data_IF_742350789853
#
_entry.id   IF_742350789853
#
_cell.length_a   1.000
_cell.length_b   1.000
_cell.length_c   1.000
_cell.angle_alpha   90.00
_cell.angle_beta   90.00
_cell.angle_gamma   90.00
#
_symmetry.space_group_name_H-M   'P 1'
#
loop_
_entity.id
_entity.type
_entity.pdbx_description
1 polymer ?
#
# COMPACT_ATOMS: atom_id res chain seq x y z
N UNK A 1 0.93 -28.70 -48.63
CA UNK A 1 0.30 -27.89 -48.04
C UNK A 1 1.00 -27.19 -46.47
N UNK A 2 1.42 -26.43 -46.44
CA UNK A 2 0.97 -25.07 -47.22
C UNK A 2 1.27 -23.84 -45.94
N UNK A 3 1.61 -22.75 -46.52
CA UNK A 3 2.18 -21.34 -45.50
C UNK A 3 0.99 -20.97 -44.98
N UNK A 4 1.66 -20.76 -43.55
CA UNK A 4 1.08 -20.04 -42.37
C UNK A 4 1.82 -19.53 -41.56
N UNK A 5 3.43 -19.44 -41.83
CA UNK A 5 4.16 -19.20 -40.79
C UNK A 5 4.91 -18.08 -40.75
N UNK A 6 4.27 -16.79 -41.25
CA UNK A 6 4.73 -15.45 -41.22
C UNK A 6 3.60 -14.45 -41.36
N UNK A 7 2.52 -14.62 -40.72
CA UNK A 7 1.83 -13.23 -40.66
C UNK A 7 1.54 -13.05 -38.96
N UNK A 8 3.01 -13.04 -38.20
CA UNK A 8 2.60 -12.40 -36.63
C UNK A 8 3.60 -11.53 -36.16
N UNK A 9 5.02 -11.29 -37.10
CA UNK A 9 6.03 -10.35 -36.83
C UNK A 9 5.67 -8.87 -37.16
N UNK A 10 4.95 -8.49 -37.03
CA UNK A 10 4.41 -6.95 -37.06
C UNK A 10 3.19 -6.28 -35.96
N UNK A 11 3.23 -6.67 -34.93
CA UNK A 11 2.74 -5.98 -33.69
C UNK A 11 2.84 -6.61 -32.50
N UNK A 12 3.45 -5.59 -32.04
CA UNK A 12 3.69 -5.71 -30.87
C UNK A 12 5.25 -4.78 -30.37
N UNK A 13 5.50 -3.57 -31.29
CA UNK A 13 6.12 -2.33 -30.88
C UNK A 13 5.42 -1.08 -30.76
N UNK A 14 5.68 -0.53 -29.62
CA UNK A 14 4.86 0.68 -29.64
C UNK A 14 3.50 0.76 -28.87
N UNK A 15 3.18 0.45 -27.21
CA UNK A 15 2.75 1.80 -26.51
C UNK A 15 2.19 0.85 -25.02
N UNK A 16 3.46 1.20 -24.10
CA UNK A 16 3.24 1.18 -22.93
C UNK A 16 4.38 2.07 -22.22
N UNK A 17 4.18 3.20 -22.64
CA UNK A 17 4.57 4.54 -21.55
C UNK A 17 4.27 4.26 -20.05
N UNK A 18 4.83 3.65 -19.31
CA UNK A 18 4.43 4.03 -17.76
C UNK A 18 5.80 4.70 -17.32
N UNK A 19 5.12 5.60 -17.37
CA UNK A 19 5.56 7.44 -16.17
C UNK A 19 5.65 6.48 -15.28
N UNK A 20 6.80 6.11 -14.12
CA UNK A 20 7.06 6.30 -12.90
C UNK A 20 6.60 7.94 -12.01
N UNK A 21 5.80 8.35 -11.96
CA UNK A 21 5.83 9.41 -10.53
C UNK A 21 5.73 8.87 -9.20
N UNK A 22 6.68 9.35 -8.81
CA UNK A 22 6.80 9.39 -7.64
C UNK A 22 5.78 10.66 -7.06
N UNK A 23 4.71 10.38 -5.99
CA UNK A 23 4.02 11.70 -5.53
C UNK A 23 4.21 11.41 -4.17
N UNK A 24 5.26 11.93 -3.67
CA UNK A 24 5.46 12.00 -1.96
C UNK A 24 4.21 13.64 -1.43
N UNK A 25 3.18 12.91 -1.04
CA UNK A 25 2.32 14.41 -0.63
C UNK A 25 2.57 15.14 0.37
N UNK A 26 3.46 16.40 0.19
CA UNK A 26 3.44 17.54 0.56
C UNK A 26 2.48 18.58 0.41
N UNK A 27 1.81 18.97 1.09
CA UNK A 27 0.39 20.62 1.09
C UNK A 27 1.28 21.48 1.12
N UNK A 28 1.45 22.24 -0.19
CA UNK A 28 1.56 23.76 0.30
C UNK A 28 1.59 24.21 -1.41
N UNK A 29 0.85 25.98 -1.32
CA UNK A 29 0.23 26.20 -1.99
C UNK A 29 0.94 26.79 -3.43
N UNK A 30 0.47 27.16 -4.38
CA UNK A 30 0.75 28.11 -5.39
C UNK A 30 -0.13 27.91 -6.79
N UNK A 31 -1.05 29.15 -6.61
CA UNK A 31 -1.99 30.01 -7.94
C UNK A 31 -0.78 30.39 -9.05
N UNK A 32 -1.56 29.62 -9.95
CA UNK A 32 -1.40 30.57 -11.45
C UNK A 32 -0.50 30.60 -12.55
N UNK A 33 -1.29 30.18 -13.63
CA UNK A 33 -0.89 30.37 -14.91
C UNK A 33 -0.20 29.53 -15.94
N UNK A 34 -0.55 28.73 -16.38
CA UNK A 34 -0.26 28.22 -17.75
C UNK A 34 -1.31 27.97 -19.23
N UNK A 35 -0.82 28.46 -20.55
CA UNK A 35 -1.77 29.05 -20.85
C UNK A 35 -2.74 28.52 -22.49
N UNK A 36 -3.39 28.92 -22.75
CA UNK A 36 -4.73 28.63 -23.71
C UNK A 36 -3.81 28.02 -25.11
N UNK A 37 -4.51 26.70 -25.12
CA UNK A 37 -4.61 25.81 -26.46
C UNK A 37 -5.55 25.56 -26.57
N UNK A 38 -6.19 26.31 -27.42
CA UNK A 38 -7.69 26.26 -28.16
C UNK A 38 -8.15 25.26 -29.01
N UNK A 39 -8.18 24.46 -28.59
CA UNK A 39 -9.48 23.24 -29.56
C UNK A 39 -10.57 23.74 -29.38
N UNK A 40 -11.24 23.18 -30.45
CA UNK A 40 -12.73 23.76 -30.34
C UNK A 40 -13.43 22.21 -30.34
N UNK A 41 -13.17 21.92 -29.51
CA UNK A 41 -14.66 20.64 -29.09
C UNK A 41 -15.86 21.09 -29.57
N UNK A 42 -16.67 20.99 -30.54
CA UNK A 42 -18.07 21.07 -31.15
C UNK A 42 -19.03 20.22 -29.96
N UNK A 43 -19.18 20.12 -29.17
CA UNK A 43 -20.36 20.13 -28.11
C UNK A 43 -21.53 19.75 -28.91
N UNK A 44 -21.60 19.04 -29.60
CA UNK A 44 -23.28 18.79 -29.79
C UNK A 44 -24.26 18.59 -28.65
N UNK A 45 -24.84 20.25 -28.03
CA UNK A 45 -25.89 20.23 -27.23
C UNK A 45 -26.85 18.95 -27.37
N UNK A 46 -27.54 18.02 -27.78
CA UNK A 46 -28.56 17.33 -27.41
C UNK A 46 -29.17 18.17 -26.64
N UNK A 47 -30.88 19.34 -27.27
CA UNK A 47 -31.07 19.50 -26.20
C UNK A 47 -32.41 18.32 -25.61
N UNK A 48 -32.15 17.78 -24.70
CA UNK A 48 -32.91 16.94 -23.58
C UNK A 48 -32.59 15.92 -22.81
N UNK A 49 -31.34 16.19 -22.56
CA UNK A 49 -30.89 15.26 -21.17
C UNK A 49 -31.44 15.68 -19.91
N UNK A 50 -33.12 15.22 -19.73
CA UNK A 50 -33.69 15.42 -18.34
C UNK A 50 -32.93 15.06 -17.59
N UNK A 51 -32.32 16.04 -16.98
CA UNK A 51 -31.70 15.35 -15.15
C UNK A 51 -33.07 14.71 -14.83
N UNK A 52 -33.27 13.18 -14.03
CA UNK A 52 -34.14 13.28 -13.80
C UNK A 52 -34.68 14.09 -12.48
N UNK A 53 -36.37 15.18 -12.69
CA UNK A 53 -36.61 15.77 -11.78
C UNK A 53 -37.43 14.79 -10.88
N UNK A 54 -36.45 14.46 -9.25
CA UNK A 54 -37.47 13.73 -8.91
C UNK A 54 -38.05 14.40 -8.35
N UNK A 55 -39.44 14.14 -8.25
CA UNK A 55 -40.68 15.10 -8.09
C UNK A 55 -41.64 15.52 -6.80
N UNK A 56 -40.33 15.25 -5.48
CA UNK A 56 -40.54 14.98 -4.27
C UNK A 56 -38.78 16.58 -3.51
N UNK A 57 -39.31 17.31 -2.81
CA UNK A 57 -38.39 17.71 -2.24
C UNK A 57 -38.09 17.00 -1.15
N UNK A 58 -36.26 16.81 -1.87
CA UNK A 58 -35.29 15.72 -1.43
C UNK A 58 -35.34 16.18 0.65
N UNK A 59 -35.98 15.87 1.54
CA UNK A 59 -36.28 16.15 3.06
C UNK A 59 -34.23 15.64 3.44
N UNK A 60 -34.02 16.74 3.72
CA UNK A 60 -32.62 17.14 4.18
C UNK A 60 -32.16 17.74 5.18
N UNK A 61 -31.21 17.09 6.11
CA UNK A 61 -30.83 18.07 7.37
C UNK A 61 -30.15 19.37 6.92
N UNK A 62 -30.71 20.70 8.49
CA UNK A 62 -30.56 21.71 7.48
C UNK A 62 -29.40 22.14 7.59
N UNK A 63 -28.19 21.63 8.27
CA UNK A 63 -26.90 21.78 9.05
C UNK A 63 -26.19 20.77 7.56
N UNK A 64 -26.72 20.12 6.77
CA UNK A 64 -26.07 19.27 5.28
C UNK A 64 -26.79 19.58 4.28
N UNK A 65 -26.12 19.04 3.22
CA UNK A 65 -26.21 19.32 2.26
C UNK A 65 -26.78 17.91 1.02
N UNK A 66 -27.67 18.03 0.45
CA UNK A 66 -28.52 16.80 -0.10
C UNK A 66 -28.43 17.22 -1.81
N UNK A 67 -27.50 17.00 -2.33
CA UNK A 67 -27.66 17.18 -4.11
C UNK A 67 -28.92 15.99 -4.99
N UNK A 68 -29.42 17.26 -5.16
CA UNK A 68 -30.51 17.06 -6.18
C UNK A 68 -30.36 15.81 -7.27
N UNK A 69 -29.02 15.88 -7.81
CA UNK A 69 -28.12 14.75 -8.82
C UNK A 69 -27.79 13.43 -7.75
N UNK A 70 -27.93 13.16 -6.92
CA UNK A 70 -27.46 12.22 -5.94
C UNK A 70 -28.42 12.43 -4.53
N UNK A 71 -29.83 11.80 -5.00
CA UNK A 71 -31.15 12.12 -3.65
C UNK A 71 -30.43 10.93 -2.48
N UNK A 72 -29.87 9.97 -2.95
CA UNK A 72 -29.38 9.25 -2.06
C UNK A 72 -28.44 9.29 -0.88
N UNK A 73 -27.50 10.95 -0.95
CA UNK A 73 -26.56 10.90 -0.42
C UNK A 73 -26.57 12.13 0.33
N UNK A 74 -26.07 12.24 1.66
CA UNK A 74 -26.12 13.24 2.60
C UNK A 74 -24.52 13.57 2.91
N UNK A 75 -24.29 14.80 2.89
CA UNK A 75 -23.27 15.43 2.71
C UNK A 75 -22.83 16.43 3.90
N UNK A 76 -22.72 16.46 5.40
CA UNK A 76 -22.51 17.06 6.98
C UNK A 76 -21.00 17.00 6.42
N UNK A 77 -20.13 16.66 6.15
CA UNK A 77 -18.32 16.82 6.36
C UNK A 77 -18.01 18.37 6.68
N UNK A 78 -16.85 18.17 7.33
CA UNK A 78 -16.12 19.66 7.60
C UNK A 78 -17.04 20.87 8.01
N UNK A 79 -18.24 20.67 9.20
CA UNK A 79 -19.13 21.73 9.36
C UNK A 79 -18.99 21.95 11.16
N UNK A 80 -17.99 21.72 11.44
CA UNK A 80 -17.44 21.41 13.45
C UNK A 80 -19.16 20.49 13.68
N UNK A 81 -19.55 19.96 13.55
CA UNK A 81 -21.10 19.24 13.94
C UNK A 81 -20.26 18.39 15.18
N UNK A 82 -20.97 18.47 15.80
CA UNK A 82 -21.12 18.59 17.42
C UNK A 82 -21.78 16.87 17.88
N UNK A 83 -22.75 16.80 16.24
CA UNK A 83 -23.97 15.67 16.67
C UNK A 83 -24.24 15.22 15.70
N UNK A 84 -24.46 14.07 15.39
CA UNK A 84 -25.21 13.37 14.38
C UNK A 84 -26.53 14.14 14.02
N UNK A 85 -26.87 14.64 12.35
CA UNK A 85 -28.24 15.36 12.53
C UNK A 85 -28.95 14.05 12.58
N UNK A 86 -30.48 14.50 12.38
CA UNK A 86 -31.51 13.83 11.78
C UNK A 86 -30.64 13.37 10.62
N UNK A 87 -31.54 11.93 10.45
CA UNK A 87 -30.93 11.32 9.03
C UNK A 87 -32.18 10.95 8.23
N UNK A 88 -32.57 11.61 6.83
CA UNK A 88 -33.73 11.21 6.20
C UNK A 88 -33.59 9.68 6.14
N UNK A 89 -35.27 9.03 5.79
CA UNK A 89 -35.29 7.45 5.15
C UNK A 89 -34.53 6.93 4.51
N UNK A 90 -34.40 7.83 3.17
CA UNK A 90 -34.41 7.57 2.53
C UNK A 90 -32.67 7.51 1.75
N UNK A 91 -31.52 7.92 2.80
CA UNK A 91 -30.15 8.24 2.57
C UNK A 91 -29.78 6.75 2.63
N UNK A 92 -28.64 6.29 1.54
CA UNK A 92 -27.76 5.40 1.44
C UNK A 92 -26.67 5.38 1.71
N UNK A 93 -25.90 6.88 1.66
CA UNK A 93 -24.31 7.07 1.78
C UNK A 93 -24.66 8.59 2.97
N UNK A 94 -23.68 8.60 3.55
CA UNK A 94 -24.07 9.52 4.88
C UNK A 94 -23.01 9.37 5.12
N UNK A 95 -22.21 10.99 4.73
CA UNK A 95 -20.62 11.63 4.98
C UNK A 95 -21.02 12.77 6.02
N UNK A 96 -20.04 12.27 7.24
CA UNK A 96 -19.61 13.36 8.50
C UNK A 96 -18.78 13.04 8.88
N UNK A 97 -17.57 13.20 8.17
CA UNK A 97 -16.40 13.02 8.24
C UNK A 97 -15.76 14.73 8.60
N UNK A 98 -14.28 14.74 9.24
CA UNK A 98 -13.70 15.87 9.64
C UNK A 98 -14.60 16.84 10.59
N UNK A 99 -15.52 16.49 11.66
CA UNK A 99 -16.17 17.46 12.85
C UNK A 99 -15.81 16.76 13.57
N UNK A 100 -16.92 17.49 14.70
CA UNK A 100 -16.26 17.06 16.23
C UNK A 100 -17.31 16.27 17.00
N UNK A 101 -17.84 15.37 16.30
CA UNK A 101 -18.86 14.41 16.76
C UNK A 101 -18.13 13.30 17.94
N UNK A 102 -18.75 13.29 19.35
CA UNK A 102 -18.04 12.50 20.24
C UNK A 102 -18.75 11.11 20.68
N UNK A 103 -20.63 11.01 19.70
CA UNK A 103 -21.54 10.42 20.42
C UNK A 103 -22.15 9.78 18.85
N UNK A 104 -22.62 8.43 19.10
CA UNK A 104 -23.68 7.62 18.04
C UNK A 104 -24.48 6.96 18.87
N UNK A 105 -25.67 7.76 18.78
CA UNK A 105 -26.95 8.16 19.28
C UNK A 105 -27.80 7.41 18.48
N UNK A 106 -28.58 6.32 19.21
CA UNK A 106 -29.42 5.38 18.20
C UNK A 106 -30.67 6.36 17.64
N UNK A 107 -30.85 7.43 17.84
CA UNK A 107 -32.01 8.37 17.80
C UNK A 107 -31.91 8.98 16.30
N UNK A 108 -31.03 9.16 15.76
CA UNK A 108 -30.73 9.88 14.18
C UNK A 108 -30.89 8.26 12.58
N UNK A 109 -30.49 7.18 13.16
CA UNK A 109 -30.34 6.48 12.55
C UNK A 109 -32.06 5.48 12.89
N UNK A 110 -32.94 5.71 13.93
CA UNK A 110 -34.24 4.94 14.43
C UNK A 110 -35.27 4.78 12.59
N UNK A 111 -35.21 5.48 11.57
CA UNK A 111 -35.50 5.35 10.34
C UNK A 111 -34.91 5.36 9.16
N UNK A 112 -33.78 4.84 8.65
CA UNK A 112 -32.77 4.82 8.29
C UNK A 112 -32.51 2.91 7.94
N UNK A 113 -33.31 2.57 6.89
CA UNK A 113 -32.98 1.14 6.96
C UNK A 113 -31.88 0.65 6.03
N UNK A 114 -31.75 1.45 4.55
CA UNK A 114 -31.32 1.10 3.91
C UNK A 114 -29.89 2.15 3.85
N UNK A 115 -29.33 2.30 4.45
CA UNK A 115 -27.79 2.78 5.00
C UNK A 115 -26.71 1.63 4.49
N UNK A 116 -26.41 2.33 3.37
CA UNK A 116 -24.91 1.49 2.63
C UNK A 116 -23.85 1.69 3.04
N UNK A 117 -23.67 3.15 2.96
CA UNK A 117 -22.13 3.47 3.57
C UNK A 117 -22.33 4.83 4.69
N UNK A 118 -21.63 4.54 5.57
CA UNK A 118 -21.62 5.90 6.81
C UNK A 118 -19.66 6.17 6.69
N UNK A 119 -19.23 7.07 6.54
CA UNK A 119 -18.20 8.11 6.49
C UNK A 119 -18.47 8.91 8.61
N UNK A 120 -17.80 8.24 9.54
CA UNK A 120 -17.77 9.07 10.81
C UNK A 120 -15.81 9.58 10.89
N UNK A 121 -15.22 8.95 10.00
CA UNK A 121 -14.07 9.03 10.18
C UNK A 121 -13.46 11.04 10.68
N UNK A 122 -12.27 10.80 11.06
CA UNK A 122 -11.70 12.25 11.76
C UNK A 122 -12.72 12.99 12.26
N UNK A 123 -13.09 12.15 13.94
CA UNK A 123 -13.98 12.76 14.61
C UNK A 123 -13.51 12.25 15.72
N UNK A 124 -13.89 12.40 17.09
CA UNK A 124 -13.78 12.46 18.31
C UNK A 124 -14.35 11.24 19.37
N UNK A 125 -15.15 10.41 18.62
CA UNK A 125 -16.12 9.62 19.17
C UNK A 125 -15.37 8.23 19.69
N UNK A 126 -15.85 8.22 21.23
CA UNK A 126 -15.67 7.24 21.80
C UNK A 126 -16.65 6.17 22.10
N UNK A 127 -15.56 5.32 22.54
CA UNK A 127 -16.64 3.66 22.38
C UNK A 127 -18.30 3.77 23.40
N UNK A 128 -17.71 4.11 24.76
CA UNK A 128 -19.01 4.27 25.57
C UNK A 128 -19.79 4.94 25.13
N UNK A 129 -19.72 6.39 24.09
CA UNK A 129 -20.89 6.99 23.70
C UNK A 129 -21.53 6.81 22.36
N UNK A 130 -20.97 5.50 22.22
CA UNK A 130 -21.78 4.32 20.93
C UNK A 130 -22.70 4.12 21.43
N UNK A 131 -24.37 4.01 20.95
CA UNK A 131 -25.34 3.78 21.92
C UNK A 131 -25.35 1.60 21.40
N UNK A 132 -25.02 0.85 22.11
CA UNK A 132 -25.22 0.03 21.99
C UNK A 132 -25.86 -0.72 20.82
N UNK A 133 -25.59 -1.71 20.03
CA UNK A 133 -26.44 -2.06 18.59
C UNK A 133 -26.88 -1.04 17.57
N UNK A 134 -26.30 0.29 17.68
CA UNK A 134 -26.83 1.54 16.73
C UNK A 134 -26.78 0.82 15.36
N UNK A 135 -25.09 0.27 15.03
CA UNK A 135 -24.80 -0.29 13.55
C UNK A 135 -25.22 -1.22 13.39
N UNK A 136 -25.65 -2.56 14.42
CA UNK A 136 -25.85 -3.75 14.34
C UNK A 136 -27.66 -3.83 13.58
N UNK A 137 -28.63 -2.59 13.64
CA UNK A 137 -29.42 -2.34 13.16
C UNK A 137 -30.12 -2.15 11.80
N UNK A 138 -28.44 -1.48 11.00
CA UNK A 138 -28.49 -0.97 9.80
C UNK A 138 -27.75 -2.37 9.08
N UNK A 139 -29.03 -3.08 8.49
CA UNK A 139 -29.09 -4.56 7.81
C UNK A 139 -28.37 -4.38 6.85
N UNK A 140 -28.66 -3.45 5.91
CA UNK A 140 -28.01 -3.40 4.75
C UNK A 140 -26.18 -2.73 4.26
N UNK A 141 -25.95 -2.22 5.53
CA UNK A 141 -24.65 -1.57 5.84
C UNK A 141 -23.67 -2.75 5.39
N UNK A 142 -22.66 -1.64 4.42
CA UNK A 142 -21.50 -2.16 3.16
C UNK A 142 -20.26 -1.54 4.36
N UNK A 143 -20.03 -0.31 3.90
CA UNK A 143 -19.08 0.28 4.65
C UNK A 143 -19.27 1.05 5.46
N UNK A 144 -17.97 1.42 6.63
CA UNK A 144 -18.37 1.80 8.01
C UNK A 144 -16.85 2.31 8.47
N UNK A 145 -17.16 3.65 8.23
CA UNK A 145 -15.59 4.19 8.18
C UNK A 145 -15.91 5.03 9.74
N UNK A 146 -14.23 4.41 10.69
CA UNK A 146 -14.51 5.45 11.97
C UNK A 146 -12.97 5.49 12.20
N UNK A 147 -12.16 5.46 10.88
CA UNK A 147 -10.67 5.86 11.47
C UNK A 147 -10.42 7.00 11.81
N UNK A 148 -9.39 7.43 12.40
CA UNK A 148 -8.93 8.48 13.56
C UNK A 148 -10.14 9.36 14.02
N UNK A 149 -10.48 8.62 15.46
CA UNK A 149 -11.71 8.41 16.50
C UNK A 149 -10.76 8.33 17.71
N UNK A 150 -11.53 8.31 18.90
CA UNK A 150 -10.70 7.87 19.76
C UNK A 150 -11.49 6.60 20.46
N UNK A 151 -11.72 5.61 19.97
CA UNK A 151 -12.03 4.50 20.12
C UNK A 151 -11.07 3.51 20.89
N UNK A 152 -11.82 3.19 22.23
CA UNK A 152 -11.01 1.99 23.13
C UNK A 152 -10.68 0.24 22.93
N UNK A 153 -11.97 0.49 22.22
CA UNK A 153 -12.35 -1.04 22.17
C UNK A 153 -13.10 -1.13 20.50
N UNK A 154 -13.21 -2.36 19.92
CA UNK A 154 -13.79 -2.60 18.86
C UNK A 154 -14.99 -2.23 18.99
N UNK A 155 -15.61 -1.98 18.16
CA UNK A 155 -17.15 -1.68 17.93
C UNK A 155 -18.26 -2.74 17.77
N UNK A 156 -18.72 -2.77 18.39
CA UNK A 156 -19.64 -4.05 18.80
C UNK A 156 -21.16 -3.92 19.18
N UNK A 157 -22.45 -4.89 18.89
CA UNK A 157 -22.11 -5.51 17.36
C UNK A 157 -22.52 -4.70 16.53
N UNK A 158 -21.96 -5.57 15.05
CA UNK A 158 -22.25 -4.84 13.86
C UNK A 158 -23.03 -5.68 12.89
N UNK A 159 -23.46 -5.20 11.87
CA UNK A 159 -24.15 -6.10 10.94
C UNK A 159 -23.42 -6.93 10.07
N UNK A 160 -24.37 -8.07 10.33
CA UNK A 160 -23.16 -9.00 8.61
C UNK A 160 -23.39 -8.92 7.25
N UNK A 161 -24.12 -8.03 7.11
CA UNK A 161 -23.62 -7.09 5.80
C UNK A 161 -22.71 -6.50 5.49
N UNK A 162 -21.63 -5.84 6.48
CA UNK A 162 -20.64 -5.48 6.17
C UNK A 162 -19.55 -5.95 5.94
N UNK A 163 -19.15 -5.11 4.82
CA UNK A 163 -17.81 -5.58 3.68
C UNK A 163 -16.54 -4.63 4.18
N UNK A 164 -16.61 -3.48 4.87
CA UNK A 164 -15.22 -3.15 4.46
C UNK A 164 -15.41 -2.30 6.05
N UNK A 165 -14.67 -2.53 6.61
CA UNK A 165 -14.43 -1.65 8.37
C UNK A 165 -13.40 -0.89 8.75
N UNK A 166 -13.47 0.21 8.05
CA UNK A 166 -11.99 0.88 8.86
C UNK A 166 -12.06 1.96 9.98
N UNK A 167 -11.22 1.00 10.78
CA UNK A 167 -10.69 1.45 12.19
C UNK A 167 -9.55 1.81 12.76
N UNK A 168 -8.61 2.48 11.60
CA UNK A 168 -7.57 2.65 11.78
C UNK A 168 -7.49 4.53 12.68
N UNK A 169 -6.28 4.30 13.23
CA UNK A 169 -5.84 5.66 14.55
C UNK A 169 -6.94 5.49 14.76
N UNK A 170 -6.94 5.05 16.01
CA UNK A 170 -7.80 4.79 16.90
C UNK A 170 -6.83 4.51 18.07
N UNK A 171 -7.80 4.76 19.40
CA UNK A 171 -7.31 3.80 20.51
C UNK A 171 -7.29 2.37 21.29
N UNK A 172 -7.92 1.38 20.62
CA UNK A 172 -8.29 0.03 20.43
C UNK A 172 -7.38 -0.86 21.00
N UNK A 173 -7.86 -1.14 22.07
CA UNK A 173 -6.86 -2.28 23.23
C UNK A 173 -7.48 -3.47 23.46
N UNK A 174 -8.65 -3.29 23.17
CA UNK A 174 -9.12 -4.40 23.79
C UNK A 174 -10.53 -4.61 22.20
N UNK A 175 -10.83 -6.12 22.81
CA UNK A 175 -11.63 -6.86 21.21
C UNK A 175 -12.16 -7.81 22.10
N UNK A 176 -13.61 -7.92 22.01
CA UNK A 176 -14.33 -8.93 22.61
C UNK A 176 -14.50 -10.26 22.20
N UNK A 177 -14.97 -11.14 22.88
CA UNK A 177 -14.76 -12.86 22.75
C UNK A 177 -14.99 -13.03 21.32
N UNK A 178 -17.17 -12.21 21.04
CA UNK A 178 -17.49 -12.74 19.68
C UNK A 178 -17.31 -11.50 19.29
N UNK A 179 -16.81 -10.15 19.14
CA UNK A 179 -16.68 -9.06 18.43
C UNK A 179 -16.47 -9.85 16.64
N UNK A 180 -15.45 -10.28 16.57
CA UNK A 180 -15.36 -10.74 14.86
C UNK A 180 -16.92 -11.90 14.23
N UNK A 181 -17.55 -12.81 15.54
CA UNK A 181 -18.46 -13.92 14.76
C UNK A 181 -19.11 -13.16 13.91
N UNK A 182 -19.83 -12.13 14.29
CA UNK A 182 -20.74 -11.41 13.38
C UNK A 182 -20.40 -10.61 12.04
N UNK A 183 -19.40 -11.22 11.46
CA UNK A 183 -18.66 -10.55 10.80
C UNK A 183 -18.28 -11.52 9.16
N UNK A 184 -19.06 -12.09 8.30
CA UNK A 184 -19.25 -13.15 7.71
C UNK A 184 -18.57 -12.82 6.67
N UNK A 185 -19.36 -11.34 6.11
CA UNK A 185 -18.80 -11.09 4.56
C UNK A 185 -18.03 -9.93 4.74
N UNK A 186 -17.14 -9.81 5.87
CA UNK A 186 -16.43 -8.75 5.55
C UNK A 186 -15.07 -8.82 4.64
N UNK A 187 -14.55 -8.51 3.69
CA UNK A 187 -13.73 -8.74 2.97
C UNK A 187 -12.60 -7.65 3.19
N UNK A 188 -12.65 -6.70 3.61
CA UNK A 188 -11.76 -5.34 4.21
C UNK A 188 -11.69 -5.22 5.37
N UNK A 189 -10.53 -5.60 6.57
CA UNK A 189 -10.46 -4.62 8.00
C UNK A 189 -9.13 -3.90 8.16
N UNK A 190 -9.33 -3.28 8.31
CA UNK A 190 -8.22 -1.73 8.42
C UNK A 190 -8.08 -1.13 10.49
N UNK A 191 -7.31 -2.33 10.61
CA UNK A 191 -7.14 -1.78 12.29
C UNK A 191 -5.76 -1.04 12.23
N UNK A 192 -5.07 -0.52 11.49
CA UNK A 192 -3.46 0.12 11.70
C UNK A 192 -3.17 1.33 12.31
N UNK A 193 -2.18 1.53 13.33
CA UNK A 193 -2.71 3.07 14.45
C UNK A 193 -3.69 2.08 15.48
N UNK A 194 -3.25 1.31 16.03
CA UNK A 194 -3.81 1.20 17.47
C UNK A 194 -3.21 0.46 18.38
N UNK A 195 -3.46 0.00 19.30
CA UNK A 195 -2.68 -0.23 20.52
C UNK A 195 -3.10 -1.94 21.01
N UNK A 196 -3.06 -2.69 19.72
CA UNK A 196 -3.52 -4.12 19.70
C UNK A 196 -1.74 -5.09 20.18
N UNK A 197 -2.76 -5.88 21.24
CA UNK A 197 -1.10 -6.63 22.07
C UNK A 197 -1.39 -7.99 21.09
N UNK A 198 -0.67 -8.77 21.58
CA UNK A 198 -0.88 -10.50 21.09
C UNK A 198 -1.56 -11.16 22.28
N UNK A 199 -2.18 -10.17 23.78
CA UNK A 199 -3.05 -10.92 24.98
C UNK A 199 -4.56 -10.56 24.23
N UNK A 200 -4.67 -9.06 23.09
CA UNK A 200 -6.31 -9.15 22.65
C UNK A 200 -6.36 -10.14 21.58
N UNK A 201 -5.26 -10.26 21.02
CA UNK A 201 -5.26 -11.51 19.45
C UNK A 201 -5.62 -12.91 20.02
N UNK A 202 -4.77 -13.54 21.32
CA UNK A 202 -5.10 -14.56 21.57
C UNK A 202 -6.26 -15.24 21.94
N UNK A 203 -6.56 -16.58 21.34
CA UNK A 203 -7.73 -17.38 21.25
C UNK A 203 -9.05 -16.27 20.74
N UNK A 204 -8.94 -15.45 19.38
CA UNK A 204 -9.31 -14.56 18.27
C UNK A 204 -9.74 -15.59 17.22
N UNK A 205 -10.72 -16.05 16.92
CA UNK A 205 -10.98 -16.57 15.63
C UNK A 205 -10.80 -15.67 14.38
N UNK A 206 -10.06 -15.25 13.60
CA UNK A 206 -9.95 -14.65 12.82
C UNK A 206 -10.74 -15.34 11.30
N UNK A 207 -10.50 -16.25 11.63
CA UNK A 207 -10.87 -18.10 10.58
C UNK A 207 -12.35 -17.50 10.43
N UNK A 208 -13.23 -16.64 11.33
CA UNK A 208 -14.57 -17.00 11.10
C UNK A 208 -14.90 -16.13 9.60
N UNK A 209 -14.04 -15.09 9.72
CA UNK A 209 -14.54 -13.67 8.73
C UNK A 209 -13.92 -15.08 7.08
N UNK A 210 -14.64 -15.57 6.91
CA UNK A 210 -14.29 -16.42 5.39
C UNK A 210 -14.25 -16.04 4.22
N UNK A 211 -14.12 -14.59 4.40
CA UNK A 211 -14.47 -13.36 3.03
C UNK A 211 -13.66 -12.37 2.80
N UNK A 212 -12.43 -12.50 4.34
CA UNK A 212 -11.51 -11.14 4.58
C UNK A 212 -10.55 -11.83 3.64
N UNK A 213 -10.08 -10.72 2.63
CA UNK A 213 -9.35 -10.34 1.70
C UNK A 213 -8.06 -9.47 2.52
N UNK A 214 -8.11 -8.55 3.08
CA UNK A 214 -7.26 -7.59 3.37
C UNK A 214 -7.09 -7.53 4.71
N UNK A 215 -6.16 -7.74 5.64
CA UNK A 215 -6.30 -6.94 6.91
C UNK A 215 -4.90 -6.19 7.38
N UNK A 216 -5.33 -5.19 7.62
CA UNK A 216 -3.74 -4.33 8.23
C UNK A 216 -3.99 -4.23 9.58
N UNK A 217 -3.12 -4.81 10.20
CA UNK A 217 -2.51 -4.35 11.74
C UNK A 217 -1.14 -3.56 11.55
N UNK A 218 -0.96 -2.52 11.16
CA UNK A 218 0.04 -1.72 11.08
C UNK A 218 0.58 -1.27 12.00
N UNK A 219 1.50 -0.80 12.58
CA UNK A 219 1.39 0.44 13.51
C UNK A 219 0.47 -0.39 15.46
N UNK A 220 1.14 -1.13 15.43
CA UNK A 220 0.54 -1.70 16.57
C UNK A 220 1.45 -2.48 17.25
N UNK A 221 1.32 -3.35 18.46
CA UNK A 221 2.19 -3.89 19.95
C UNK A 221 2.16 -5.32 19.75
N UNK A 222 2.50 -6.08 18.62
CA UNK A 222 2.31 -7.23 18.24
C UNK A 222 3.81 -7.60 18.34
N UNK A 223 3.96 -8.71 19.23
CA UNK A 223 5.37 -9.26 19.25
C UNK A 223 5.04 -10.82 18.46
N UNK A 224 4.21 -11.33 18.32
CA UNK A 224 3.91 -12.49 17.25
C UNK A 224 3.01 -12.56 16.29
N UNK A 225 3.57 -13.32 15.95
CA UNK A 225 2.54 -13.44 14.06
C UNK A 225 0.81 -13.84 14.97
N UNK A 226 -0.27 -13.07 14.08
CA UNK A 226 -1.73 -13.06 14.67
C UNK A 226 -1.82 -14.44 14.56
N UNK A 227 -2.87 -14.94 15.47
CA UNK A 227 -3.34 -16.65 15.44
C UNK A 227 -4.44 -16.48 14.51
N UNK A 228 -4.64 -18.02 14.01
CA UNK A 228 -6.16 -18.52 12.76
C UNK A 228 -6.65 -17.17 12.11
N UNK A 229 -5.74 -16.73 11.13
CA UNK A 229 -5.92 -16.27 9.94
C UNK A 229 -6.50 -16.62 8.80
N UNK A 230 -7.51 -16.01 8.10
CA UNK A 230 -8.34 -16.45 7.27
C UNK A 230 -7.60 -17.48 6.00
N UNK A 231 -8.23 -18.30 5.40
CA UNK A 231 -7.82 -19.23 4.40
C UNK A 231 -7.57 -17.70 3.11
N UNK A 232 -8.76 -16.93 3.49
CA UNK A 232 -9.16 -16.33 2.08
C UNK A 232 -7.87 -14.85 1.96
N UNK A 233 -7.36 -14.44 3.25
CA UNK A 233 -6.55 -13.56 2.91
C UNK A 233 -5.62 -13.74 1.97
N UNK A 234 -5.23 -12.11 1.05
CA UNK A 234 -4.05 -11.87 0.09
C UNK A 234 -3.55 -10.63 0.63
N UNK A 235 -4.16 -10.03 1.45
CA UNK A 235 -3.05 -8.98 1.93
C UNK A 235 -3.05 -8.86 3.44
N UNK A 236 -1.65 -8.77 3.53
CA UNK A 236 -1.62 -8.53 5.22
C UNK A 236 0.07 -7.62 4.99
N UNK A 237 -0.48 -6.71 6.26
CA UNK A 237 0.16 -5.88 6.85
C UNK A 237 0.42 -6.23 8.42
N UNK A 238 1.25 -6.04 8.47
CA UNK A 238 1.55 -6.17 9.89
C UNK A 238 3.24 -5.14 10.16
N UNK A 239 3.30 -4.00 9.59
CA UNK A 239 4.11 -3.09 9.61
C UNK A 239 3.70 -2.87 11.09
N UNK A 240 5.68 -1.70 11.46
CA UNK A 240 5.76 -1.48 12.84
C UNK A 240 4.93 -2.23 13.45
N UNK A 241 5.47 -3.39 14.28
CA UNK A 241 5.43 -3.71 15.05
C UNK A 241 6.51 -4.35 15.77
N UNK A 242 6.39 -5.08 16.60
CA UNK A 242 7.49 -5.84 17.31
C UNK A 242 7.83 -7.22 17.03
N UNK A 243 7.26 -7.67 16.13
CA UNK A 243 7.61 -9.20 15.43
C UNK A 243 8.57 -9.78 15.35
N UNK A 244 9.33 -10.61 16.67
CA UNK A 244 10.54 -11.19 16.56
C UNK A 244 10.94 -12.67 15.88
N UNK A 245 9.96 -13.59 15.45
CA UNK A 245 10.09 -14.46 15.05
C UNK A 245 8.35 -15.47 14.19
N UNK A 246 8.52 -16.03 13.07
CA UNK A 246 7.52 -16.76 12.39
C UNK A 246 7.31 -17.78 12.88
N UNK A 247 6.24 -18.87 13.03
CA UNK A 247 6.28 -19.92 13.35
C UNK A 247 6.41 -20.99 11.69
N UNK A 248 6.53 -21.78 11.80
CA UNK A 248 6.95 -22.91 10.91
C UNK A 248 5.23 -23.36 10.36
N UNK A 249 5.72 -23.27 9.11
CA UNK A 249 4.81 -23.47 8.33
C UNK A 249 3.36 -22.80 8.48
N UNK A 250 3.22 -21.45 9.04
CA UNK A 250 2.29 -20.33 9.63
C UNK A 250 1.31 -20.17 8.00
N UNK A 251 2.72 -19.85 7.16
CA UNK A 251 1.88 -19.54 5.90
C UNK A 251 0.92 -20.35 5.15
N UNK A 252 1.50 -21.88 5.45
CA UNK A 252 0.78 -23.15 4.73
C UNK A 252 -0.96 -22.91 4.71
N UNK A 253 -1.29 -22.23 5.82
CA UNK A 253 -2.91 -22.13 5.86
C UNK A 253 -3.48 -20.68 5.07
N UNK A 254 -2.37 -20.20 4.32
CA UNK A 254 -2.73 -18.55 3.75
C UNK A 254 -2.07 -18.38 2.34
N UNK A 255 -2.87 -19.38 1.68
CA UNK A 255 -2.43 -19.67 -0.01
C UNK A 255 -2.87 -18.56 -0.97
N UNK A 256 -3.59 -17.91 -0.41
CA UNK A 256 -3.58 -16.81 -1.78
C UNK A 256 -3.19 -15.52 -1.16
N UNK A 257 -1.90 -15.35 -0.34
CA UNK A 257 -1.48 -14.33 -0.21
C UNK A 257 -0.65 -13.97 -1.47
N UNK A 258 -0.76 -12.51 -1.59
CA UNK A 258 -0.33 -11.64 -2.96
C UNK A 258 0.27 -10.76 -2.40
N UNK A 259 0.47 -9.96 -1.14
CA UNK A 259 1.35 -9.24 -0.69
C UNK A 259 1.44 -9.48 0.70
N UNK A 260 2.51 -9.61 1.62
CA UNK A 260 2.88 -9.41 2.99
C UNK A 260 3.64 -8.13 3.20
N UNK A 261 3.73 -7.59 4.50
CA UNK A 261 4.55 -6.29 4.32
C UNK A 261 4.81 -6.87 5.88
N UNK A 262 5.81 -6.81 6.67
CA UNK A 262 6.04 -7.04 7.25
C UNK A 262 7.60 -6.00 7.92
N UNK A 263 7.34 -4.86 7.27
CA UNK A 263 8.77 -3.88 7.70
C UNK A 263 8.35 -3.48 8.81
N UNK A 264 9.47 -2.60 9.28
CA UNK A 264 9.61 -2.45 10.85
C UNK A 264 9.44 -3.14 11.90
N UNK A 265 10.23 -4.50 12.12
CA UNK A 265 10.01 -5.36 12.80
C UNK A 265 10.95 -5.71 13.50
N UNK A 266 11.58 -6.89 14.17
CA UNK A 266 12.19 -7.80 14.99
C UNK A 266 12.83 -8.90 14.19
N UNK A 267 12.68 -8.91 12.85
CA UNK A 267 12.52 -10.32 12.37
C UNK A 267 14.19 -11.02 12.27
N UNK A 268 14.79 -11.81 12.92
CA UNK A 268 16.37 -11.91 12.80
C UNK A 268 16.46 -13.24 12.04
N UNK A 269 16.02 -14.40 12.11
CA UNK A 269 15.91 -16.16 12.36
C UNK A 269 14.86 -16.20 11.19
N UNK A 270 15.13 -16.22 10.04
CA UNK A 270 12.98 -17.05 9.36
C UNK A 270 14.08 -17.84 8.80
N UNK A 271 13.19 -19.47 8.96
CA UNK A 271 13.26 -20.71 7.91
C UNK A 271 13.41 -20.21 6.68
N UNK A 272 14.72 -20.87 6.14
CA UNK A 272 14.81 -20.33 4.93
C UNK A 272 13.63 -20.61 3.75
N UNK A 273 12.30 -21.74 3.53
CA UNK A 273 11.48 -21.51 2.98
C UNK A 273 10.05 -20.96 3.55
N UNK A 274 10.03 -20.17 4.48
CA UNK A 274 8.90 -19.27 4.91
C UNK A 274 8.00 -18.62 4.39
N UNK A 275 8.49 -18.03 3.19
CA UNK A 275 8.00 -17.36 2.02
C UNK A 275 8.04 -18.25 0.77
N UNK A 276 7.65 -19.51 1.37
CA UNK A 276 7.70 -20.16 -0.45
C UNK A 276 6.07 -20.47 -0.49
N UNK A 277 5.71 -19.26 -1.07
CA UNK A 277 4.09 -18.87 -1.67
C UNK A 277 3.49 -18.96 -3.00
N UNK A 278 2.79 -19.34 -3.34
CA UNK A 278 2.66 -19.89 -4.66
C UNK A 278 2.35 -18.30 -5.48
N UNK A 279 1.46 -17.93 -4.78
CA UNK A 279 0.70 -16.05 -5.33
C UNK A 279 1.38 -15.16 -4.79
N UNK A 280 2.79 -15.22 -3.87
CA UNK A 280 3.46 -13.87 -3.52
C UNK A 280 3.60 -13.02 -4.70
N UNK A 281 3.80 -12.14 -4.72
CA UNK A 281 4.15 -11.26 -5.68
C UNK A 281 4.80 -9.89 -4.89
N UNK A 282 4.23 -9.40 -3.60
CA UNK A 282 5.62 -8.37 -3.23
C UNK A 282 5.71 -8.43 -1.56
N UNK A 283 6.65 -8.76 -1.52
CA UNK A 283 7.08 -9.19 0.15
C UNK A 283 8.39 -8.00 0.65
N UNK A 284 7.73 -7.32 1.58
CA UNK A 284 8.19 -6.37 2.40
C UNK A 284 8.57 -6.79 3.50
N UNK A 285 10.19 -6.72 3.83
CA UNK A 285 10.82 -6.71 5.52
C UNK A 285 12.11 -5.90 5.65
N UNK A 286 11.79 -4.70 5.11
CA UNK A 286 12.92 -3.97 5.51
C UNK A 286 12.71 -2.86 6.80
N UNK A 287 13.52 -2.75 7.42
CA UNK A 287 13.84 -2.39 8.85
C UNK A 287 13.62 -3.74 9.84
N UNK A 288 14.28 -4.61 9.61
CA UNK A 288 14.36 -5.71 10.73
C UNK A 288 15.79 -6.14 10.90
N UNK A 289 16.11 -7.38 11.10
CA UNK A 289 17.65 -7.60 11.86
C UNK A 289 17.90 -9.35 11.25
N UNK A 290 17.40 -8.96 9.53
CA UNK A 290 17.80 -10.25 9.02
C UNK A 290 19.77 -10.32 8.43
N UNK A 291 19.96 -11.31 8.63
CA UNK A 291 21.76 -11.37 8.68
C UNK A 291 21.63 -12.23 7.53
N UNK A 292 20.49 -13.05 6.88
CA UNK A 292 20.81 -14.31 5.84
C UNK A 292 19.38 -14.06 5.19
N UNK A 293 20.13 -14.17 3.40
CA UNK A 293 18.31 -14.32 2.61
C UNK A 293 17.73 -15.60 2.91
N UNK A 294 16.61 -15.86 2.47
CA UNK A 294 15.83 -17.25 2.17
C UNK A 294 15.44 -17.49 0.95
N UNK A 295 15.00 -18.70 1.20
CA UNK A 295 14.23 -18.70 -0.96
C UNK A 295 13.49 -18.28 -1.38
N UNK A 296 13.20 -16.99 -2.57
CA UNK A 296 12.39 -16.98 -3.30
C UNK A 296 11.22 -17.44 -3.84
N UNK A 297 9.85 -17.07 -3.83
CA UNK A 297 9.24 -17.86 -4.04
C UNK A 297 8.97 -17.20 -6.54
N UNK A 298 8.53 -18.68 -6.77
CA UNK A 298 8.54 -18.50 -8.05
C UNK A 298 7.81 -17.19 -8.81
N UNK A 299 6.88 -16.65 -7.77
CA UNK A 299 5.62 -15.86 -8.34
C UNK A 299 6.23 -14.06 -7.88
N UNK A 300 7.49 -13.89 -6.78
CA UNK A 300 7.95 -12.30 -6.57
C UNK A 300 8.02 -11.96 -7.22
N UNK A 301 8.09 -10.71 -7.16
CA UNK A 301 8.20 -9.71 -8.33
C UNK A 301 8.97 -8.74 -7.77
N UNK A 302 8.62 -8.10 -6.51
CA UNK A 302 9.54 -7.14 -5.66
C UNK A 302 9.80 -7.42 -4.53
N UNK A 303 11.41 -7.38 -3.97
CA UNK A 303 11.36 -7.67 -2.33
C UNK A 303 11.82 -6.15 -2.11
N UNK A 304 11.43 -6.13 -1.00
CA UNK A 304 12.02 -5.15 -0.15
C UNK A 304 12.80 -5.28 1.22
N UNK A 305 14.18 -5.35 1.10
CA UNK A 305 14.66 -6.07 2.81
C UNK A 305 15.99 -4.74 3.08
N UNK A 306 15.73 -3.57 2.52
CA UNK A 306 16.58 -2.03 3.41
C UNK A 306 16.70 -2.30 4.62
N UNK A 307 17.51 -1.93 5.34
CA UNK A 307 17.78 -1.81 6.75
C UNK A 307 17.86 -2.81 7.58
N UNK A 308 18.98 -3.73 7.39
CA UNK A 308 18.98 -5.48 7.59
C UNK A 308 20.14 -5.54 8.09
N UNK A 309 20.74 -6.94 8.61
CA UNK A 309 22.40 -6.79 9.21
C UNK A 309 22.73 -7.44 7.55
N UNK A 310 22.54 -7.72 6.60
CA UNK A 310 22.76 -8.67 5.49
C UNK A 310 24.38 -8.50 5.29
N UNK A 311 25.34 -9.23 5.38
CA UNK A 311 26.26 -8.86 5.09
C UNK A 311 26.97 -9.57 3.31
N UNK A 312 25.99 -10.16 3.35
CA UNK A 312 26.28 -11.00 1.36
C UNK A 312 25.05 -11.44 1.22
N UNK A 313 24.62 -11.61 -0.58
CA UNK A 313 23.49 -12.09 -1.02
C UNK A 313 23.95 -13.24 -1.52
N UNK A 314 23.68 -14.36 -0.99
CA UNK A 314 24.31 -16.08 -1.50
C UNK A 314 22.93 -16.35 -1.98
N UNK A 315 23.40 -16.28 -3.48
CA UNK A 315 22.10 -16.70 -4.53
C UNK A 315 21.94 -18.02 -4.30
N UNK A 316 22.55 -18.88 -3.93
CA UNK A 316 21.95 -20.54 -3.76
C UNK A 316 21.21 -20.46 -2.88
N UNK A 317 21.05 -19.81 -1.80
CA UNK A 317 19.87 -19.66 -0.29
C UNK A 317 18.80 -19.62 -1.37
N UNK A 318 18.80 -18.57 -2.25
CA UNK A 318 17.51 -17.83 -2.95
C UNK A 318 16.96 -18.37 -4.25
N UNK A 319 18.19 -18.80 -4.44
CA UNK A 319 17.68 -20.03 -5.80
C UNK A 319 18.54 -21.19 -5.62
N UNK A 320 17.91 -22.00 -5.04
CA UNK A 320 18.77 -23.72 -5.14
C UNK A 320 18.96 -24.49 -6.71
N UNK A 321 18.10 -24.38 -7.08
CA UNK A 321 17.42 -24.93 -8.38
C UNK A 321 17.28 -24.07 -9.40
N UNK A 322 17.59 -24.28 -10.74
CA UNK A 322 17.51 -23.42 -11.90
C UNK A 322 16.21 -24.41 -12.77
N UNK A 323 15.31 -23.95 -12.85
CA UNK A 323 13.94 -24.45 -14.02
C UNK A 323 13.82 -23.24 -15.14
N UNK A 324 14.39 -23.62 -16.31
CA UNK A 324 14.45 -22.70 -17.41
C UNK A 324 13.02 -23.08 -18.12
N UNK A 325 12.43 -23.82 -17.97
CA UNK A 325 11.06 -23.78 -18.41
C UNK A 325 9.69 -22.91 -16.97
N UNK A 326 10.33 -22.90 -16.12
CA UNK A 326 9.51 -21.96 -15.04
C UNK A 326 10.32 -20.96 -13.98
N UNK A 327 10.63 -19.83 -14.91
CA UNK A 327 11.73 -19.00 -14.05
C UNK A 327 10.71 -17.79 -13.34
N UNK A 328 11.60 -17.58 -12.05
CA UNK A 328 11.43 -17.02 -11.20
C UNK A 328 11.35 -15.11 -11.55
N UNK A 329 10.07 -14.87 -10.97
CA UNK A 329 8.98 -13.98 -11.89
C UNK A 329 9.87 -12.19 -10.63
N UNK A 330 11.01 -12.29 -10.11
CA UNK A 330 11.72 -10.97 -9.50
C UNK A 330 11.96 -10.38 -10.28
N UNK A 331 11.65 -9.12 -10.14
CA UNK A 331 11.69 -7.38 -11.18
C UNK A 331 12.76 -6.84 -10.33
N UNK A 332 12.46 -6.42 -9.09
CA UNK A 332 13.00 -5.67 -8.17
C UNK A 332 13.36 -6.22 -6.88
N UNK A 333 14.74 -5.46 -6.74
CA UNK A 333 15.29 -6.01 -5.27
C UNK A 333 15.55 -4.84 -4.66
N UNK A 334 15.38 -4.05 -3.65
CA UNK A 334 15.58 -3.15 -2.64
C UNK A 334 16.52 -3.74 -0.94
N UNK A 335 17.56 -3.25 -1.23
CA UNK A 335 18.88 -3.84 -0.26
C UNK A 335 19.82 -2.71 -0.01
N UNK A 336 19.55 -0.82 0.26
CA UNK A 336 19.84 -0.20 0.78
C UNK A 336 19.77 -0.61 2.78
N UNK A 337 21.11 0.31 2.81
CA UNK A 337 21.34 0.51 4.33
C UNK A 337 21.33 -1.57 4.85
N UNK A 338 22.10 -1.73 4.63
CA UNK A 338 22.60 -3.25 4.67
C UNK A 338 24.05 -3.37 5.30
N UNK A 339 24.56 -4.21 5.23
CA UNK A 339 26.28 -4.25 5.16
C UNK A 339 27.03 -4.81 4.36
N UNK A 340 26.18 -4.92 2.83
CA UNK A 340 27.02 -5.51 1.52
C UNK A 340 28.08 -4.53 1.33
N UNK A 341 29.73 -5.67 1.26
CA UNK A 341 30.82 -5.10 0.72
C UNK A 341 31.04 -5.22 -0.96
N UNK A 342 29.99 -6.38 -1.57
CA UNK A 342 30.11 -6.62 -2.71
C UNK A 342 28.75 -6.54 -3.33
N UNK A 343 28.61 -6.45 -4.73
CA UNK A 343 27.12 -6.58 -5.68
C UNK A 343 27.05 -7.84 -5.58
N UNK A 344 25.28 -8.27 -5.85
CA UNK A 344 24.83 -9.70 -6.37
C UNK A 344 25.77 -10.40 -7.57
N UNK A 345 26.41 -11.31 -7.09
CA UNK A 345 26.77 -12.11 -8.14
C UNK A 345 26.24 -12.06 -9.21
N UNK A 346 26.56 -12.08 -10.55
CA UNK A 346 25.96 -12.22 -12.03
C UNK A 346 25.40 -13.26 -12.13
N UNK A 347 25.76 -14.18 -11.74
CA UNK A 347 25.30 -15.61 -11.64
C UNK A 347 23.63 -15.67 -11.41
N UNK A 348 23.23 -15.10 -10.74
CA UNK A 348 21.87 -14.64 -10.46
C UNK A 348 21.00 -14.53 -11.35
N UNK A 349 21.50 -13.88 -12.21
CA UNK A 349 20.70 -13.59 -13.76
C UNK A 349 19.92 -14.92 -13.97
N UNK A 350 20.91 -15.77 -14.12
CA UNK A 350 20.50 -17.36 -14.83
C UNK A 350 19.15 -17.88 -13.75
N UNK A 351 19.36 -17.48 -12.53
CA UNK A 351 18.41 -17.90 -11.92
C UNK A 351 16.86 -16.77 -12.09
N UNK A 352 16.98 -15.82 -11.71
CA UNK A 352 16.26 -14.32 -11.78
C UNK A 352 16.39 -13.54 -13.26
N UNK A 353 15.77 -14.37 -13.99
CA UNK A 353 16.34 -13.71 -15.71
C UNK A 353 15.42 -12.15 -16.18
N UNK A 354 14.19 -12.20 -15.37
CA UNK A 354 13.62 -10.59 -15.38
C UNK A 354 13.71 -9.57 -14.21
N UNK A 355 14.89 -9.89 -13.69
CA UNK A 355 15.45 -8.69 -12.49
C UNK A 355 15.96 -7.54 -13.95
N UNK A 356 14.93 -6.48 -13.38
CA UNK A 356 15.38 -4.89 -14.18
C UNK A 356 16.09 -4.19 -13.34
N UNK A 357 15.78 -3.91 -11.86
CA UNK A 357 16.52 -3.05 -10.65
C UNK A 357 16.57 -3.61 -9.61
N UNK A 358 18.14 -3.13 -9.31
CA UNK A 358 18.50 -4.22 -7.97
C UNK A 358 19.10 -2.37 -7.42
N UNK A 359 18.24 -2.28 -6.05
CA UNK A 359 18.39 -0.70 -5.49
C UNK A 359 19.66 -1.28 -3.93
N UNK A 360 20.74 -0.69 -4.75
CA UNK A 360 21.65 -0.72 -3.56
C UNK A 360 22.53 0.12 -2.65
N UNK A 361 21.65 1.39 -2.82
CA UNK A 361 22.02 2.84 -2.13
C UNK A 361 23.16 2.73 -1.11
N UNK A 362 23.01 3.68 0.06
CA UNK A 362 23.93 3.45 0.61
C UNK A 362 24.10 2.15 1.79
N UNK A 363 25.49 2.04 2.34
CA UNK A 363 25.62 0.54 3.14
C UNK A 363 25.74 0.60 4.48
N UNK A 364 25.73 0.12 5.57
CA UNK A 364 25.93 0.76 6.98
C UNK A 364 27.50 -0.25 7.62
N UNK A 365 28.19 -0.41 6.69
CA UNK A 365 29.59 -0.42 6.29
C UNK A 365 30.46 -0.45 8.25
N UNK A 366 30.85 -1.11 8.97
CA UNK A 366 31.41 -0.74 10.06
C UNK A 366 32.94 0.10 9.99
N UNK A 367 33.19 0.28 8.62
CA UNK A 367 34.46 0.79 8.18
C UNK A 367 34.29 2.49 8.18
N UNK A 368 34.36 3.66 8.75
CA UNK A 368 34.32 5.00 8.45
C UNK A 368 34.06 5.71 7.38
N UNK A 369 33.54 4.85 6.11
CA UNK A 369 33.06 4.81 4.86
C UNK A 369 32.33 4.47 3.93
N UNK A 370 30.96 4.97 3.83
CA UNK A 370 29.88 4.30 3.17
C UNK A 370 30.54 3.63 2.23
N UNK A 371 30.40 2.79 1.88
CA UNK A 371 30.56 1.73 0.60
C UNK A 371 29.25 1.87 -0.23
N UNK A 372 29.56 3.06 -1.26
CA UNK A 372 28.67 2.79 -2.40
C UNK A 372 28.51 1.64 -3.50
N UNK A 373 27.86 0.86 -3.34
CA UNK A 373 27.78 -0.62 -3.96
C UNK A 373 27.16 0.91 -5.25
N UNK A 374 27.83 0.75 -6.53
CA UNK A 374 26.97 0.88 -7.59
C UNK A 374 26.62 -0.18 -7.89
N UNK A 375 24.79 0.04 -8.48
CA UNK A 375 24.39 -0.48 -9.29
C UNK A 375 25.00 -1.15 -10.69
N UNK A 376 24.89 -2.24 -10.96
CA UNK A 376 24.91 -2.49 -12.42
C UNK A 376 23.92 -2.05 -13.19
N UNK A 377 24.44 -1.01 -13.72
CA UNK A 377 23.40 -0.43 -14.80
C UNK A 377 23.42 -1.24 -15.93
N UNK A 378 22.92 -2.34 -16.23
CA UNK A 378 22.35 -3.30 -17.46
C UNK A 378 21.94 -2.09 -18.43
N UNK A 379 22.92 -1.13 -19.01
CA UNK A 379 22.94 -1.07 -20.53
C UNK A 379 22.31 -2.44 -21.01
N UNK A 380 20.81 -2.30 -21.34
CA UNK A 380 20.72 -3.07 -22.18
C UNK A 380 21.29 -2.80 -23.52
N UNK A 381 21.80 -3.59 -24.24
CA UNK A 381 22.54 -3.30 -25.70
C UNK A 381 21.61 -2.01 -26.87
N UNK A 382 22.21 -1.05 -26.59
CA UNK A 382 21.93 0.33 -26.91
C UNK A 382 21.77 -0.70 -28.76
N UNK A 383 21.01 -0.07 -29.25
CA UNK A 383 20.77 -0.04 -30.98
C UNK A 383 21.85 0.70 -31.31
N UNK A 384 22.49 0.57 -32.66
CA UNK A 384 23.33 1.34 -33.10
C UNK A 384 22.80 2.85 -33.42
N UNK A 385 21.55 3.26 -33.70
CA UNK A 385 20.84 4.97 -33.52
C UNK A 385 20.75 4.97 -31.77
N UNK A 386 20.67 3.98 -30.94
CA UNK A 386 20.67 4.86 -29.11
C UNK A 386 22.61 5.09 -29.05
N UNK A 387 23.15 4.77 -29.96
CA UNK A 387 24.68 5.13 -29.88
C UNK A 387 24.80 6.66 -29.95
N UNK A 388 23.89 7.04 -31.26
CA UNK A 388 24.77 8.42 -31.86
C UNK A 388 24.15 9.36 -31.04
N UNK A 389 22.71 9.05 -30.20
CA UNK A 389 22.18 10.25 -29.33
C UNK A 389 23.23 10.16 -28.13
N UNK A 390 23.68 9.11 -27.47
CA UNK A 390 24.69 9.27 -26.59
C UNK A 390 25.90 10.07 -26.71
N UNK A 391 26.14 10.52 -27.70
CA UNK A 391 27.65 11.19 -28.43
C UNK A 391 27.09 12.53 -28.42
N UNK A 392 25.97 12.76 -28.29
CA UNK A 392 25.31 14.44 -29.36
C UNK A 392 24.89 15.03 -27.13
N UNK A 393 24.70 14.56 -26.61
CA UNK A 393 24.41 14.77 -24.91
C UNK A 393 26.04 15.38 -24.52
N UNK A 394 27.17 15.16 -25.02
CA UNK A 394 28.63 15.79 -24.41
C UNK A 394 29.11 16.94 -25.11
N UNK A 395 28.17 17.37 -25.57
CA UNK A 395 28.63 18.88 -26.46
C UNK A 395 27.49 19.69 -26.35
N UNK A 396 27.66 20.44 -24.79
CA UNK A 396 26.86 21.55 -24.47
C UNK A 396 27.39 22.54 -22.98
N UNK A 397 28.13 22.52 -22.41
CA UNK A 397 28.63 23.26 -21.56
C UNK A 397 30.35 23.33 -21.26
N UNK A 398 30.84 24.10 -22.24
CA UNK A 398 32.10 24.84 -22.08
C UNK A 398 32.06 26.21 -22.75
N UNK A 399 32.42 27.16 -22.29
CA UNK A 399 32.06 28.35 -22.46
C UNK A 399 31.31 29.37 -21.95
N UNK A 400 31.00 30.05 -20.63
CA UNK A 400 32.36 31.31 -20.27
C UNK A 400 31.75 31.69 -19.13
N UNK A 401 33.10 31.88 -18.44
CA UNK A 401 32.94 33.15 -18.21
C UNK A 401 34.54 33.20 -17.10
N UNK A 402 35.57 33.86 -17.83
CA UNK A 402 36.71 34.03 -16.78
C UNK A 402 36.61 35.81 -16.61
N UNK A 403 36.85 35.62 -15.45
CA UNK A 403 37.28 37.15 -14.75
C UNK A 403 38.29 37.16 -13.68
N UNK A 404 39.44 37.14 -13.15
CA UNK A 404 39.81 37.78 -11.96
C UNK A 404 40.53 36.96 -11.03
N UNK A 405 42.17 36.84 -11.19
CA UNK A 405 43.51 36.74 -10.67
C UNK A 405 43.66 35.74 -9.53
N UNK A 406 44.83 35.23 -9.94
CA UNK A 406 46.02 35.62 -9.45
C UNK A 406 47.11 34.78 -8.22
N UNK A 407 47.80 34.28 -8.84
CA UNK A 407 48.87 34.07 -7.76
C UNK A 407 48.87 32.52 -6.70
N UNK A 408 49.63 31.43 -6.79
CA UNK A 408 51.05 31.80 -7.03
C UNK A 408 51.05 30.06 -6.96
N UNK A 409 51.86 29.43 -7.87
CA UNK A 409 53.41 29.11 -7.79
C UNK A 409 53.55 27.44 -6.56
N UNK A 410 53.72 26.40 -7.38
CA UNK A 410 54.85 25.50 -8.08
C UNK A 410 54.65 24.44 -8.22
N UNK A 411 55.36 23.81 -9.61
CA UNK A 411 56.11 22.41 -9.68
C UNK A 411 55.55 20.95 -8.89
N UNK A 412 55.63 20.03 -10.09
CA UNK A 412 56.07 19.64 -10.54
C UNK A 412 55.53 17.71 -10.77
N UNK A 413 55.46 17.71 -12.15
CA UNK A 413 55.32 16.86 -13.04
C UNK A 413 56.35 16.05 -12.63
N UNK A 414 56.43 14.84 -13.71
CA UNK A 414 56.11 13.49 -13.71
C UNK A 414 56.53 12.06 -13.31
N UNK A 415 55.91 10.69 -13.15
CA UNK A 415 56.34 9.75 -14.29
C UNK A 415 55.69 8.52 -14.22
N UNK A 416 55.43 7.58 -15.54
CA UNK A 416 54.72 6.54 -15.69
C UNK A 416 55.78 5.66 -14.99
N UNK A 417 55.62 4.59 -14.22
CA UNK A 417 55.52 3.24 -14.76
C UNK A 417 54.38 2.15 -14.13
#
# INVERSE_FOLDING_TARGET
MGILSQLSIIYLLWTAMVFCQYEDYDFGDEYDDEPDHQHSYYFNPSPQAEVPRFPVPVECARECFCPPAFPLSMYCDHRKLKMIPNIPPHVQQLYLQNNDIEAVPAGPFTNVTILREINLSHNKIKFHMIDHGVFAKLSHLVQLHLQHNELEEFPFPLPSSLERLLLGFNKISQLSGNALEGLPNITMLDLCNNFLDDSVLKGKRFSVMKNLMQINLCNNKLETMPPDLPSSLMYLSLENNSISYIPENYFSRLPKIIALRMSHNNLQNIPYNTFNLPNLLELNLGHNKLKQLFYIPRSLQHLYIEDNDIEMINVTLMCPSIDPMNTKQLTYIRVDQNKLTTPMSTYAFFCFPHIRTIYYGEQNSNVNKSTQLRTPVFRRLLTPEEYDEAEDDHETHDQETEEDREEENNYFYPYFQ
#
